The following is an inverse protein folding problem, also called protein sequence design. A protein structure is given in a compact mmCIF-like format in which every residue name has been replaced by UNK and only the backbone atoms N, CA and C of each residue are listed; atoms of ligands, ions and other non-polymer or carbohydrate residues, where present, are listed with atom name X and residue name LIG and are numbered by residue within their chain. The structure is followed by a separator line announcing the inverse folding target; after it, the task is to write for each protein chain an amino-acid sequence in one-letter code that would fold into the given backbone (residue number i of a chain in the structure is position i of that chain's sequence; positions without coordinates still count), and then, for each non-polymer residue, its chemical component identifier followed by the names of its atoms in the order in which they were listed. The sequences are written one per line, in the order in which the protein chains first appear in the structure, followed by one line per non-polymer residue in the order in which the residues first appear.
data_IF_241034696044
#
_entry.id   IF_241034696044
#
_cell.length_a   1.000
_cell.length_b   1.000
_cell.length_c   1.000
_cell.angle_alpha   90.00
_cell.angle_beta   90.00
_cell.angle_gamma   90.00
#
_symmetry.space_group_name_H-M   'P 1'
#
loop_
_entity.id
_entity.type
_entity.pdbx_description
1 polymer ?
2 non-polymer ?
3 non-polymer ?
4 water ?
#
# COMPACT_ATOMS: atom_id res chain seq x y z
N UNK A 1 0.09 0.55 14.22
CA UNK A 1 0.57 1.91 14.55
C UNK A 1 1.32 2.51 13.37
N UNK A 2 1.65 3.81 13.42
CA UNK A 2 2.42 4.40 12.34
C UNK A 2 3.81 3.79 12.27
N UNK A 3 4.43 3.48 13.42
CA UNK A 3 5.67 2.77 13.36
C UNK A 3 5.68 1.40 12.63
N UNK A 4 4.70 0.54 12.93
CA UNK A 4 4.61 -0.73 12.19
C UNK A 4 4.41 -0.48 10.71
N UNK A 5 3.55 0.46 10.42
CA UNK A 5 3.31 0.84 9.04
C UNK A 5 4.57 1.28 8.32
N UNK A 6 5.50 1.93 9.00
CA UNK A 6 6.80 2.23 8.35
C UNK A 6 7.61 1.00 7.93
N UNK A 7 7.56 -0.05 8.73
CA UNK A 7 8.27 -1.27 8.45
C UNK A 7 7.62 -1.97 7.25
N UNK A 8 6.29 -2.00 7.26
CA UNK A 8 5.54 -2.62 6.16
C UNK A 8 5.86 -1.91 4.84
N UNK A 9 5.75 -0.58 4.89
CA UNK A 9 6.00 0.23 3.70
C UNK A 9 7.42 0.08 3.18
N UNK A 10 8.41 0.07 4.08
CA UNK A 10 9.78 0.01 3.65
C UNK A 10 10.06 -1.31 2.93
N UNK A 11 9.50 -2.42 3.44
CA UNK A 11 9.66 -3.72 2.73
C UNK A 11 8.86 -3.84 1.42
N UNK A 12 7.56 -3.51 1.45
CA UNK A 12 6.67 -3.57 0.31
C UNK A 12 7.22 -2.80 -0.89
N UNK A 13 7.90 -1.71 -0.61
CA UNK A 13 8.31 -0.83 -1.68
C UNK A 13 9.54 -1.28 -2.43
N UNK A 14 10.20 -2.30 -1.88
CA UNK A 14 11.42 -2.86 -2.53
C UNK A 14 11.12 -3.43 -3.91
N UNK A 15 9.88 -3.81 -4.18
CA UNK A 15 9.52 -4.43 -5.45
C UNK A 15 9.10 -3.40 -6.53
N UNK A 16 9.19 -2.11 -6.19
CA UNK A 16 8.78 -1.06 -7.12
C UNK A 16 9.52 -1.15 -8.42
N UNK A 17 10.85 -1.17 -8.35
CA UNK A 17 11.60 -1.13 -9.62
C UNK A 17 11.27 -2.31 -10.55
N UNK A 18 11.20 -3.53 -10.01
CA UNK A 18 10.89 -4.72 -10.84
C UNK A 18 9.49 -4.70 -11.45
N UNK A 19 8.61 -3.84 -10.94
CA UNK A 19 7.24 -3.76 -11.37
C UNK A 19 6.98 -2.61 -12.27
N UNK A 20 7.96 -1.73 -12.34
CA UNK A 20 7.76 -0.47 -13.04
C UNK A 20 7.45 -0.56 -14.55
N UNK A 21 8.19 -1.35 -15.31
CA UNK A 21 7.88 -1.43 -16.75
C UNK A 21 6.46 -1.96 -17.15
N UNK A 22 6.05 -3.10 -16.58
CA UNK A 22 4.73 -3.65 -16.89
C UNK A 22 3.56 -2.77 -16.52
N UNK A 23 3.78 -1.88 -15.55
CA UNK A 23 2.73 -1.06 -15.02
C UNK A 23 2.68 0.29 -15.67
N UNK A 24 3.76 0.63 -16.36
CA UNK A 24 3.81 1.89 -17.14
C UNK A 24 4.03 3.07 -16.21
N UNK A 25 4.58 2.80 -15.04
CA UNK A 25 4.74 3.83 -14.05
C UNK A 25 6.05 4.59 -14.20
N UNK A 26 5.96 5.83 -14.66
CA UNK A 26 7.17 6.65 -14.85
C UNK A 26 7.77 7.08 -13.54
N UNK A 27 9.08 7.28 -13.55
CA UNK A 27 9.81 7.77 -12.36
C UNK A 27 9.31 9.15 -12.06
N UNK A 28 8.75 9.80 -13.09
CA UNK A 28 8.12 11.12 -12.93
C UNK A 28 6.87 11.10 -12.08
N UNK A 29 6.11 10.02 -12.15
CA UNK A 29 4.93 9.80 -11.30
C UNK A 29 5.35 9.44 -9.88
N UNK A 30 6.21 8.42 -9.71
CA UNK A 30 6.69 8.03 -8.34
C UNK A 30 8.09 7.43 -8.47
N UNK A 31 9.08 8.01 -7.81
CA UNK A 31 10.45 7.57 -7.99
C UNK A 31 10.84 6.55 -6.92
N UNK A 32 10.31 6.77 -5.72
CA UNK A 32 10.45 5.84 -4.60
C UNK A 32 9.16 5.68 -3.84
N UNK A 33 8.84 4.42 -3.51
CA UNK A 33 7.56 4.11 -2.96
C UNK A 33 7.28 4.85 -1.65
N UNK A 34 8.33 5.08 -0.85
CA UNK A 34 8.11 5.78 0.40
C UNK A 34 7.30 7.08 0.22
N UNK A 35 7.42 7.70 -0.95
CA UNK A 35 6.74 8.99 -1.14
C UNK A 35 5.23 8.84 -1.26
N UNK A 36 4.72 7.59 -1.39
CA UNK A 36 3.27 7.35 -1.29
C UNK A 36 2.66 8.12 -0.08
N UNK A 37 3.41 8.16 1.02
CA UNK A 37 2.92 8.79 2.26
C UNK A 37 3.10 10.31 2.42
N UNK A 38 3.80 10.97 1.49
CA UNK A 38 3.92 12.47 1.54
C UNK A 38 2.56 13.16 1.50
N UNK A 39 2.33 14.16 2.38
CA UNK A 39 1.08 14.93 2.43
C UNK A 39 0.78 15.48 1.05
N UNK A 40 1.86 15.65 0.28
CA UNK A 40 2.03 16.32 -1.02
C UNK A 40 1.80 15.48 -2.22
N UNK A 41 1.79 14.17 -1.99
CA UNK A 41 1.75 13.20 -3.09
C UNK A 41 0.33 12.72 -3.24
N UNK A 42 -0.21 12.99 -4.42
CA UNK A 42 -1.57 12.69 -4.77
C UNK A 42 -1.64 11.29 -5.42
N UNK A 43 -2.36 10.40 -4.74
CA UNK A 43 -2.47 8.96 -5.11
C UNK A 43 -3.65 8.86 -6.08
N UNK A 44 -3.34 8.88 -7.38
CA UNK A 44 -4.38 9.02 -8.40
C UNK A 44 -4.12 8.27 -9.71
N UNK A 45 -2.88 7.97 -9.98
CA UNK A 45 -2.55 7.44 -11.35
C UNK A 45 -2.93 6.01 -11.52
N UNK A 46 -3.65 5.73 -12.59
CA UNK A 46 -3.91 4.30 -12.96
C UNK A 46 -2.67 3.39 -12.90
N UNK A 47 -1.54 3.87 -13.40
CA UNK A 47 -0.33 3.12 -13.48
C UNK A 47 0.21 2.82 -12.07
N UNK A 48 -0.06 3.71 -11.09
CA UNK A 48 0.32 3.42 -9.69
C UNK A 48 -0.55 2.27 -9.13
N UNK A 49 -1.80 2.20 -9.56
CA UNK A 49 -2.68 1.07 -9.21
C UNK A 49 -2.09 -0.20 -9.78
N UNK A 50 -1.70 -0.18 -11.07
CA UNK A 50 -1.08 -1.33 -11.67
C UNK A 50 0.17 -1.76 -10.96
N UNK A 51 1.00 -0.81 -10.54
CA UNK A 51 2.22 -1.18 -9.90
C UNK A 51 1.87 -1.87 -8.55
N UNK A 52 0.88 -1.32 -7.82
CA UNK A 52 0.46 -1.84 -6.54
C UNK A 52 0.03 -3.32 -6.68
N UNK A 53 -0.62 -3.65 -7.76
CA UNK A 53 -1.03 -5.08 -8.07
C UNK A 53 0.20 -5.95 -8.29
N UNK A 54 1.10 -5.46 -9.12
CA UNK A 54 2.31 -6.17 -9.32
C UNK A 54 3.09 -6.50 -8.03
N UNK A 55 3.25 -5.48 -7.18
CA UNK A 55 4.01 -5.58 -6.00
C UNK A 55 3.33 -6.49 -4.98
N UNK A 56 2.01 -6.42 -4.93
CA UNK A 56 1.17 -7.24 -4.04
C UNK A 56 1.25 -8.72 -4.46
N UNK A 57 1.28 -8.95 -5.76
CA UNK A 57 1.27 -10.33 -6.27
C UNK A 57 2.53 -11.07 -5.87
N UNK A 58 3.60 -10.32 -5.68
CA UNK A 58 4.89 -10.83 -5.29
C UNK A 58 4.77 -11.55 -3.97
N UNK A 59 3.85 -11.09 -3.14
CA UNK A 59 3.66 -11.67 -1.84
C UNK A 59 2.26 -12.30 -1.67
N UNK A 60 1.56 -12.51 -2.77
CA UNK A 60 0.26 -13.22 -2.70
C UNK A 60 -0.85 -12.44 -1.98
N UNK A 61 -0.72 -11.11 -1.94
CA UNK A 61 -1.60 -10.31 -1.14
C UNK A 61 -2.94 -10.01 -1.79
N UNK A 62 -3.06 -10.35 -3.06
CA UNK A 62 -4.37 -10.31 -3.75
C UNK A 62 -5.05 -11.65 -3.90
N UNK A 63 -6.38 -11.63 -3.82
CA UNK A 63 -7.18 -12.83 -4.12
C UNK A 63 -7.46 -12.97 -5.61
N UNK A 64 -8.31 -13.92 -5.96
CA UNK A 64 -8.55 -14.26 -7.37
C UNK A 64 -9.16 -13.10 -8.12
N UNK A 65 -9.87 -12.25 -7.40
CA UNK A 65 -10.56 -11.16 -8.02
C UNK A 65 -9.85 -9.79 -7.88
N UNK A 66 -8.58 -9.82 -7.49
CA UNK A 66 -7.75 -8.60 -7.37
C UNK A 66 -8.31 -7.64 -6.28
N UNK A 67 -8.76 -8.27 -5.18
CA UNK A 67 -9.00 -7.56 -3.91
C UNK A 67 -8.05 -8.16 -2.92
N UNK A 68 -7.89 -7.47 -1.80
CA UNK A 68 -6.98 -8.00 -0.84
C UNK A 68 -7.39 -9.39 -0.38
N UNK A 69 -6.34 -10.22 -0.18
CA UNK A 69 -6.44 -11.59 0.40
C UNK A 69 -6.23 -11.43 1.88
N UNK A 70 -7.32 -11.49 2.64
CA UNK A 70 -7.26 -11.06 4.04
C UNK A 70 -6.25 -11.90 4.83
N UNK A 71 -6.23 -13.21 4.66
CA UNK A 71 -5.35 -13.99 5.49
C UNK A 71 -3.91 -13.78 5.05
N UNK A 72 -3.57 -13.69 3.77
CA UNK A 72 -2.18 -13.43 3.38
C UNK A 72 -1.72 -12.04 3.87
N UNK A 73 -2.68 -11.06 3.84
CA UNK A 73 -2.37 -9.71 4.34
C UNK A 73 -2.06 -9.71 5.86
N UNK A 74 -2.88 -10.40 6.60
CA UNK A 74 -2.62 -10.64 8.07
C UNK A 74 -1.29 -11.30 8.32
N UNK A 75 -0.98 -12.34 7.57
CA UNK A 75 0.30 -13.00 7.84
C UNK A 75 1.50 -12.10 7.48
N UNK A 76 1.40 -11.36 6.37
CA UNK A 76 2.43 -10.43 5.97
C UNK A 76 2.64 -9.37 7.04
N UNK A 77 1.56 -8.74 7.46
CA UNK A 77 1.72 -7.68 8.46
C UNK A 77 2.38 -8.23 9.76
N UNK A 78 1.92 -9.40 10.18
CA UNK A 78 2.49 -10.04 11.38
C UNK A 78 3.89 -10.52 11.23
N UNK A 79 4.44 -10.50 10.03
CA UNK A 79 5.86 -10.81 9.84
C UNK A 79 6.86 -9.73 10.18
N UNK A 80 6.31 -8.57 10.55
CA UNK A 80 7.11 -7.40 10.91
C UNK A 80 7.03 -7.22 12.41
N UNK A 81 8.06 -6.55 13.01
CA UNK A 81 8.12 -6.38 14.47
C UNK A 81 6.87 -5.69 14.99
N UNK A 82 6.24 -6.25 16.00
CA UNK A 82 4.95 -5.79 16.50
C UNK A 82 3.75 -5.76 15.52
N UNK A 83 3.87 -6.54 14.44
CA UNK A 83 2.85 -6.51 13.40
C UNK A 83 1.48 -6.81 13.94
N UNK A 84 1.35 -7.63 14.98
CA UNK A 84 0.04 -8.00 15.48
C UNK A 84 -0.84 -6.75 15.88
N UNK A 85 -0.18 -5.62 16.26
CA UNK A 85 -0.89 -4.47 16.73
C UNK A 85 -1.59 -3.75 15.57
N UNK A 86 -1.17 -4.04 14.34
CA UNK A 86 -1.66 -3.30 13.19
C UNK A 86 -2.49 -4.17 12.36
N UNK A 87 -2.33 -5.47 12.42
CA UNK A 87 -2.95 -6.35 11.38
C UNK A 87 -4.45 -6.26 11.25
N UNK A 88 -5.18 -6.31 12.35
CA UNK A 88 -6.63 -6.23 12.30
C UNK A 88 -7.14 -4.95 11.69
N UNK A 89 -6.57 -3.83 12.18
CA UNK A 89 -7.08 -2.54 11.79
C UNK A 89 -6.79 -2.28 10.32
N UNK A 90 -5.59 -2.66 9.90
CA UNK A 90 -5.21 -2.42 8.49
C UNK A 90 -6.08 -3.20 7.49
N UNK A 91 -6.39 -4.46 7.80
CA UNK A 91 -7.26 -5.27 6.87
C UNK A 91 -8.67 -4.68 6.88
N UNK A 92 -9.21 -4.32 8.06
CA UNK A 92 -10.55 -3.71 8.15
C UNK A 92 -10.56 -2.40 7.36
N UNK A 93 -9.52 -1.55 7.52
CA UNK A 93 -9.52 -0.29 6.74
C UNK A 93 -9.46 -0.50 5.22
N UNK A 94 -8.55 -1.35 4.76
CA UNK A 94 -8.50 -1.61 3.34
C UNK A 94 -9.80 -2.20 2.82
N UNK A 95 -10.32 -3.19 3.52
CA UNK A 95 -11.59 -3.75 3.06
C UNK A 95 -12.72 -2.77 3.01
N UNK A 96 -12.78 -1.81 3.96
CA UNK A 96 -13.86 -0.78 3.98
C UNK A 96 -13.72 0.10 2.72
N UNK A 97 -12.52 0.51 2.38
CA UNK A 97 -12.29 1.25 1.16
C UNK A 97 -12.62 0.42 -0.11
N UNK A 98 -12.27 -0.88 -0.14
CA UNK A 98 -12.63 -1.69 -1.31
C UNK A 98 -14.12 -1.66 -1.58
N UNK A 99 -14.94 -1.71 -0.54
CA UNK A 99 -16.38 -1.76 -0.66
C UNK A 99 -16.86 -0.48 -1.27
N UNK A 100 -16.17 0.63 -0.97
CA UNK A 100 -16.64 1.93 -1.51
C UNK A 100 -16.39 2.06 -3.04
N UNK A 101 -15.49 1.25 -3.57
CA UNK A 101 -15.05 1.29 -4.98
C UNK A 101 -15.32 -0.02 -5.70
N UNK A 102 -16.23 -0.82 -5.13
CA UNK A 102 -16.65 -2.07 -5.80
C UNK A 102 -17.27 -1.96 -7.19
N UNK A 103 -17.81 -0.78 -7.50
CA UNK A 103 -18.33 -0.58 -8.87
C UNK A 103 -17.27 -0.17 -9.88
N UNK A 104 -16.01 0.02 -9.48
CA UNK A 104 -14.93 0.19 -10.46
C UNK A 104 -14.39 -1.22 -10.88
N UNK A 105 -14.67 -1.66 -12.13
CA UNK A 105 -14.17 -2.99 -12.58
C UNK A 105 -12.73 -3.01 -13.10
N UNK A 106 -12.22 -1.86 -13.53
CA UNK A 106 -10.85 -1.75 -13.94
C UNK A 106 -9.91 -1.94 -12.74
N UNK A 107 -9.18 -3.04 -12.70
CA UNK A 107 -8.42 -3.40 -11.53
C UNK A 107 -7.39 -2.33 -11.15
N UNK A 108 -6.61 -1.82 -12.13
CA UNK A 108 -5.64 -0.78 -11.78
C UNK A 108 -6.28 0.46 -11.22
N UNK A 109 -7.35 0.89 -11.82
CA UNK A 109 -7.99 2.11 -11.40
C UNK A 109 -8.62 1.86 -10.03
N UNK A 110 -9.25 0.71 -9.80
CA UNK A 110 -9.85 0.42 -8.50
C UNK A 110 -8.79 0.40 -7.40
N UNK A 111 -7.65 -0.21 -7.68
CA UNK A 111 -6.62 -0.38 -6.68
C UNK A 111 -6.04 1.00 -6.35
N UNK A 112 -5.85 1.90 -7.31
CA UNK A 112 -5.29 3.22 -6.91
C UNK A 112 -6.36 4.02 -6.11
N UNK A 113 -7.66 3.92 -6.46
CA UNK A 113 -8.75 4.62 -5.69
C UNK A 113 -8.80 4.10 -4.26
N UNK A 114 -8.67 2.79 -4.12
CA UNK A 114 -8.68 2.19 -2.80
C UNK A 114 -7.42 2.60 -2.02
N UNK A 115 -6.29 2.64 -2.69
CA UNK A 115 -5.04 3.11 -2.10
C UNK A 115 -5.21 4.54 -1.58
N UNK A 116 -5.83 5.43 -2.34
CA UNK A 116 -5.99 6.82 -1.87
C UNK A 116 -6.96 6.85 -0.68
N UNK A 117 -8.09 6.16 -0.72
CA UNK A 117 -8.95 6.02 0.42
C UNK A 117 -8.19 5.47 1.66
N UNK A 118 -7.37 4.48 1.45
CA UNK A 118 -6.65 3.91 2.57
C UNK A 118 -5.67 4.92 3.17
N UNK A 119 -4.98 5.67 2.34
CA UNK A 119 -4.12 6.69 2.84
C UNK A 119 -4.86 7.71 3.70
N UNK A 120 -6.00 8.25 3.26
CA UNK A 120 -6.78 9.23 4.01
C UNK A 120 -7.27 8.58 5.29
N UNK A 121 -7.76 7.34 5.21
CA UNK A 121 -8.27 6.73 6.45
C UNK A 121 -7.19 6.37 7.46
N UNK A 122 -5.99 5.96 6.97
CA UNK A 122 -4.83 5.70 7.83
C UNK A 122 -4.45 6.99 8.59
N UNK A 123 -4.48 8.13 7.92
CA UNK A 123 -4.24 9.40 8.63
C UNK A 123 -5.30 9.64 9.72
N UNK A 124 -6.58 9.45 9.44
CA UNK A 124 -7.65 9.74 10.39
C UNK A 124 -7.55 8.79 11.56
N UNK A 125 -7.14 7.55 11.29
CA UNK A 125 -7.13 6.53 12.31
C UNK A 125 -5.78 6.43 13.04
N UNK A 126 -4.82 7.23 12.57
CA UNK A 126 -3.49 7.33 13.22
C UNK A 126 -2.53 6.16 12.92
N UNK A 127 -2.67 5.55 11.73
CA UNK A 127 -1.65 4.53 11.33
C UNK A 127 -0.78 4.95 10.11
N UNK A 128 -0.81 6.22 9.73
CA UNK A 128 -0.03 6.76 8.62
C UNK A 128 1.32 7.27 9.04
N UNK A 129 2.42 6.66 8.56
CA UNK A 129 3.75 7.17 8.88
C UNK A 129 4.14 8.43 8.12
N UNK A 130 5.22 9.07 8.56
CA UNK A 130 5.88 10.17 7.82
C UNK A 130 6.96 9.50 6.99
N UNK A 131 7.34 10.11 5.87
CA UNK A 131 8.40 9.55 5.04
C UNK A 131 9.67 9.33 5.87
N UNK A 132 9.99 10.26 6.78
CA UNK A 132 11.17 10.07 7.62
C UNK A 132 11.22 8.75 8.37
N UNK A 133 10.07 8.32 8.87
CA UNK A 133 10.02 7.06 9.63
C UNK A 133 10.26 5.86 8.71
N UNK A 134 9.68 5.93 7.52
CA UNK A 134 10.02 4.92 6.48
C UNK A 134 11.53 4.89 6.11
N UNK A 135 12.15 6.06 5.91
CA UNK A 135 13.56 6.12 5.61
C UNK A 135 14.45 5.53 6.65
N UNK A 136 14.13 5.83 7.90
CA UNK A 136 14.81 5.26 9.06
C UNK A 136 14.92 3.77 9.03
N UNK A 137 13.87 3.10 8.54
CA UNK A 137 13.91 1.66 8.44
C UNK A 137 14.83 1.26 7.28
N UNK A 138 14.62 1.86 6.10
CA UNK A 138 15.52 1.59 4.94
C UNK A 138 17.03 1.77 5.25
N UNK A 139 17.33 2.79 6.03
CA UNK A 139 18.71 3.21 6.44
C UNK A 139 19.39 2.40 7.59
N UNK A 140 18.75 1.30 8.00
CA UNK A 140 19.37 0.41 8.96
C UNK A 140 20.23 -0.63 8.24
N UNK A 141 19.95 -0.80 6.94
CA UNK A 141 20.68 -1.72 6.08
C UNK A 141 22.00 -1.04 5.68
X LIG B 1 -12.36 -8.64 -12.22
X LIG C 1 -3.69 -5.14 -1.11
X LIG C 1 -2.68 -4.03 -0.97
X LIG C 1 -1.34 -4.53 -0.44
X LIG C 1 -0.69 -3.60 0.51
X LIG C 1 -0.18 -2.82 1.25
X LIG C 1 0.34 -1.84 1.85
X LIG C 1 1.61 -1.43 1.82
X LIG C 1 1.93 -0.14 2.55
X LIG C 1 1.21 1.06 1.88
X LIG C 1 0.54 0.71 0.52
X LIG C 1 -1.01 0.71 0.50
X LIG C 1 -1.65 -0.10 -0.66
X LIG C 1 -3.19 -0.27 -0.60
X LIG C 1 -3.77 -1.11 -1.76
X LIG C 1 -5.20 -1.69 -1.59
X LIG C 1 -5.82 -2.14 -2.97
X LIG C 1 -6.98 -3.06 -2.97
X LIG D 1 2.94 13.12 -14.47
#
# INVERSE_FOLDING_TARGET
TAEVMSHVTAHFGKTLEECREESGLSVDILDEFKHFWSDDFDVVHRELGCAIICMSNKFSLMDDDVRMHHVNMDEYIKSFPNGQVLAEKMVKLIHNCEKQFDTETDDCTRVVKVAACFKEDSRKEGIAPEVAMVEAVIEKY
MG MG
B9M C16 C15 C14 C13 C12 C11 C10 C9 C8 C7 C6 C5 C4 C3 C2 C1 O
MG MG
#
